data_IF_831076744120
#
_entry.id   IF_831076744120
#
_cell.length_a   1.000
_cell.length_b   1.000
_cell.length_c   1.000
_cell.angle_alpha   90.00
_cell.angle_beta   90.00
_cell.angle_gamma   90.00
#
_symmetry.space_group_name_H-M   'P 1'
#
loop_
_entity.id
_entity.type
_entity.pdbx_description
1 polymer ?
#
# COMPACT_ATOMS: atom_id res chain seq x y z
N UNK A 1 -25.95 -71.50 24.87
CA UNK A 1 -26.39 -71.38 23.35
C UNK A 1 -25.37 -70.13 23.19
N UNK A 2 -24.24 -70.46 21.88
CA UNK A 2 -23.33 -70.00 21.65
C UNK A 2 -23.50 -68.37 20.86
N UNK A 3 -22.58 -67.54 21.44
CA UNK A 3 -22.73 -66.21 20.35
C UNK A 3 -21.63 -66.82 20.04
N UNK A 4 -21.40 -65.90 18.04
CA UNK A 4 -20.66 -66.36 17.76
C UNK A 4 -19.62 -65.39 17.67
N UNK A 5 -18.15 -65.24 19.06
CA UNK A 5 -17.30 -64.64 18.53
C UNK A 5 -16.54 -64.97 17.30
N UNK A 6 -17.18 -64.09 16.03
CA UNK A 6 -16.28 -63.95 15.17
C UNK A 6 -15.64 -62.59 15.13
N UNK A 7 -14.81 -62.15 15.83
CA UNK A 7 -13.48 -61.15 15.71
C UNK A 7 -12.80 -61.47 14.66
N UNK A 8 -13.48 -60.67 13.92
CA UNK A 8 -12.96 -60.59 12.61
C UNK A 8 -11.66 -59.70 12.39
N UNK A 9 -10.78 -60.22 12.70
CA UNK A 9 -9.09 -59.66 13.24
C UNK A 9 -8.69 -58.85 12.06
N UNK A 10 -9.23 -57.57 11.74
CA UNK A 10 -8.61 -56.57 10.92
C UNK A 10 -7.25 -56.67 10.62
N UNK A 11 -6.66 -57.41 9.45
CA UNK A 11 -5.51 -56.75 8.69
C UNK A 11 -5.06 -56.47 8.19
N UNK A 12 -3.95 -55.69 8.17
CA UNK A 12 -3.30 -54.60 7.57
C UNK A 12 -2.43 -54.46 7.06
N UNK A 13 -1.96 -53.81 6.08
CA UNK A 13 -0.42 -53.89 5.31
C UNK A 13 0.03 -52.69 4.86
N UNK A 14 0.78 -52.24 5.58
CA UNK A 14 1.57 -51.31 5.46
C UNK A 14 3.02 -50.83 4.68
N UNK A 15 3.20 -49.99 4.23
CA UNK A 15 3.94 -49.19 3.46
C UNK A 15 5.07 -48.57 4.12
N UNK A 16 6.30 -49.07 3.89
CA UNK A 16 7.41 -48.26 4.62
C UNK A 16 8.82 -48.32 3.14
N UNK A 17 9.24 -47.12 2.98
CA UNK A 17 10.35 -46.71 2.06
C UNK A 17 9.92 -47.52 1.05
N UNK A 18 8.38 -47.65 0.01
CA UNK A 18 8.74 -48.53 -1.19
C UNK A 18 8.16 -49.85 -0.71
N UNK A 19 8.50 -50.56 0.54
CA UNK A 19 8.57 -52.12 0.72
C UNK A 19 6.74 -52.31 1.55
N UNK A 20 6.41 -53.29 0.72
CA UNK A 20 4.87 -53.73 1.55
C UNK A 20 5.09 -54.39 2.59
N UNK A 21 4.54 -54.64 3.59
CA UNK A 21 4.89 -55.43 5.00
C UNK A 21 3.95 -55.54 5.67
N UNK A 22 2.80 -56.74 5.83
CA UNK A 22 1.76 -57.25 5.90
C UNK A 22 1.66 -58.97 5.18
N UNK A 23 0.57 -59.32 5.93
CA UNK A 23 -0.26 -59.17 6.67
C UNK A 23 -0.07 -58.79 8.11
N UNK A 24 -0.56 -57.75 9.39
CA UNK A 24 -0.07 -57.74 10.39
C UNK A 24 -1.60 -57.15 11.31
N UNK A 25 -1.73 -57.69 12.26
CA UNK A 25 -2.72 -57.27 12.73
C UNK A 25 -2.56 -56.13 13.83
N UNK A 26 -3.92 -54.92 14.04
CA UNK A 26 -3.55 -53.82 14.88
C UNK A 26 -2.11 -53.90 15.86
N UNK A 27 -2.46 -55.23 16.92
CA UNK A 27 -1.57 -55.55 18.11
C UNK A 27 -0.14 -55.72 17.19
N UNK A 28 0.03 -56.26 16.69
CA UNK A 28 1.24 -56.70 15.62
C UNK A 28 2.12 -55.30 15.29
N UNK A 29 1.32 -54.28 14.49
CA UNK A 29 1.25 -53.00 14.70
C UNK A 29 1.76 -51.97 15.29
N UNK A 30 1.36 -52.20 16.83
CA UNK A 30 1.46 -51.34 18.15
C UNK A 30 2.96 -51.85 18.34
N UNK A 31 3.56 -53.21 18.37
CA UNK A 31 4.71 -53.36 18.60
C UNK A 31 5.54 -52.60 17.42
N UNK A 32 5.31 -52.76 15.83
CA UNK A 32 6.09 -51.77 15.20
C UNK A 32 6.13 -50.62 15.33
N UNK A 33 5.14 -49.81 15.90
CA UNK A 33 5.16 -48.43 16.27
C UNK A 33 5.93 -48.07 17.59
N UNK A 34 6.06 -49.31 18.39
CA UNK A 34 6.64 -49.25 19.67
C UNK A 34 8.83 -49.28 19.45
N UNK A 35 8.91 -49.63 18.07
CA UNK A 35 10.03 -50.20 17.60
C UNK A 35 10.41 -49.05 16.28
N UNK A 36 9.49 -48.31 16.51
CA UNK A 36 9.86 -46.85 15.73
C UNK A 36 9.74 -47.15 13.96
N UNK A 37 9.45 -48.41 13.52
CA UNK A 37 9.42 -48.99 12.66
C UNK A 37 8.13 -48.49 11.19
N UNK A 38 7.15 -48.28 11.64
CA UNK A 38 5.85 -47.64 11.47
C UNK A 38 5.32 -46.43 12.43
N UNK A 39 5.55 -45.25 11.41
CA UNK A 39 5.31 -43.90 11.68
C UNK A 39 3.68 -43.44 11.20
N UNK A 40 3.52 -41.97 11.72
CA UNK A 40 2.12 -41.98 11.60
C UNK A 40 1.70 -41.68 9.87
N UNK A 41 2.81 -41.23 9.54
CA UNK A 41 2.71 -40.76 7.84
C UNK A 41 2.63 -42.14 6.95
N UNK A 42 3.46 -42.84 7.25
CA UNK A 42 3.11 -44.18 6.23
C UNK A 42 2.11 -44.68 5.81
N UNK A 43 2.16 -44.95 4.43
CA UNK A 43 1.20 -45.56 4.07
C UNK A 43 0.56 -46.74 4.43
N UNK A 44 -0.81 -46.65 4.81
CA UNK A 44 -1.69 -48.57 5.39
C UNK A 44 -2.90 -48.79 4.35
N UNK A 45 -2.97 -49.67 4.23
CA UNK A 45 -4.23 -50.35 3.60
C UNK A 45 -4.94 -52.01 4.72
N UNK A 46 -6.30 -51.78 4.51
CA UNK A 46 -6.73 -52.79 4.79
C UNK A 46 -6.48 -54.43 4.07
N UNK A 47 -6.64 -55.26 3.93
CA UNK A 47 -6.47 -56.88 3.41
C UNK A 47 -7.70 -56.71 2.62
N UNK A 48 -9.12 -56.10 2.89
CA UNK A 48 -10.04 -56.14 2.05
C UNK A 48 -9.99 -54.92 1.28
N UNK A 49 -9.21 -53.59 1.37
CA UNK A 49 -9.08 -52.76 0.43
C UNK A 49 -8.30 -52.43 -0.39
N UNK A 50 -8.56 -51.61 -1.13
CA UNK A 50 -7.52 -51.75 -2.58
C UNK A 50 -6.93 -49.99 -1.97
N UNK A 51 -7.42 -49.30 -1.17
CA UNK A 51 -7.11 -47.81 -0.70
C UNK A 51 -6.41 -47.71 0.49
N UNK A 52 -4.56 -47.08 -0.30
CA UNK A 52 -3.70 -46.82 0.88
C UNK A 52 -4.77 -45.35 1.38
N UNK A 53 -4.17 -45.43 3.17
CA UNK A 53 -4.77 -44.64 3.93
C UNK A 53 -3.63 -44.43 4.48
N UNK A 54 -3.50 -43.44 5.45
CA UNK A 54 -2.17 -43.00 6.47
C UNK A 54 -2.31 -44.10 7.69
N UNK A 55 -1.57 -44.56 7.92
CA UNK A 55 -0.75 -45.24 9.29
C UNK A 55 -1.77 -44.67 10.59
N UNK A 56 -1.14 -43.04 10.38
CA UNK A 56 -2.15 -42.52 11.61
C UNK A 56 -3.83 -42.79 11.69
N UNK A 57 -4.53 -42.68 10.71
CA UNK A 57 -5.78 -42.92 10.55
C UNK A 57 -6.23 -44.72 11.44
N UNK A 58 -5.50 -45.63 11.51
CA UNK A 58 -5.75 -46.84 11.61
C UNK A 58 -5.91 -46.83 13.35
N UNK A 59 -7.74 -47.15 13.37
CA UNK A 59 -8.14 -47.09 14.80
C UNK A 59 -7.71 -48.12 15.79
N UNK A 60 -7.25 -47.39 16.65
CA UNK A 60 -6.42 -48.03 17.84
C UNK A 60 -4.82 -48.03 17.80
N UNK A 61 -4.24 -47.76 17.00
CA UNK A 61 -3.13 -47.91 16.46
C UNK A 61 -2.02 -46.97 17.23
N UNK A 62 -2.51 -45.62 16.62
CA UNK A 62 -1.98 -44.33 17.06
C UNK A 62 -3.28 -44.15 18.32
N UNK A 63 -2.87 -43.14 19.65
CA UNK A 63 -4.09 -43.47 19.61
C UNK A 63 -4.37 -41.72 19.56
N UNK A 64 -5.35 -41.82 18.68
CA UNK A 64 -6.13 -40.90 18.33
C UNK A 64 -7.53 -40.72 19.61
N UNK A 65 -6.94 -40.31 20.74
CA UNK A 65 -7.10 -38.96 21.14
C UNK A 65 -6.96 -37.88 20.11
N UNK A 66 -8.37 -37.21 19.73
CA UNK A 66 -8.82 -36.28 20.46
C UNK A 66 -8.55 -36.52 21.98
N UNK A 67 -7.01 -36.05 22.34
CA UNK A 67 -6.53 -34.51 22.59
C UNK A 67 -7.59 -34.27 22.58
N UNK A 68 -8.80 -33.58 22.95
CA UNK A 68 -9.24 -32.69 22.94
C UNK A 68 -8.62 -31.45 22.60
N UNK A 69 -8.97 -31.48 21.24
CA UNK A 69 -8.36 -29.84 20.95
C UNK A 69 -9.44 -29.17 22.11
N UNK A 70 -8.65 -28.75 23.71
CA UNK A 70 -7.98 -27.99 23.85
C UNK A 70 -7.36 -26.87 21.82
N UNK A 71 -8.02 -26.88 21.46
CA UNK A 71 -8.73 -25.18 21.38
C UNK A 71 -8.94 -25.26 22.77
N UNK A 72 -7.34 -24.40 22.98
CA UNK A 72 -6.70 -23.59 23.33
C UNK A 72 -7.45 -22.53 22.06
N UNK A 73 -8.77 -22.40 22.25
CA UNK A 73 -9.37 -21.22 21.73
C UNK A 73 -7.90 -19.98 22.17
N UNK A 74 -7.21 -19.54 21.53
CA UNK A 74 -6.31 -18.85 21.41
C UNK A 74 -7.13 -17.58 22.53
N UNK A 75 -6.52 -17.67 23.81
CA UNK A 75 -7.28 -17.25 24.94
C UNK A 75 -8.06 -15.72 24.54
N UNK A 76 -9.29 -16.40 25.04
CA UNK A 76 -10.50 -15.33 23.56
C UNK A 76 -9.65 -14.20 23.45
N UNK A 77 -9.15 -14.05 22.21
CA UNK A 77 -8.33 -12.91 22.02
C UNK A 77 -8.92 -12.03 22.36
N UNK A 78 -8.36 -11.14 23.49
CA UNK A 78 -9.32 -10.17 23.92
C UNK A 78 -9.42 -9.05 22.99
N UNK A 79 -10.70 -9.07 22.34
CA UNK A 79 -10.42 -8.14 20.94
C UNK A 79 -9.90 -6.81 21.32
N UNK A 80 -8.60 -7.20 20.64
CA UNK A 80 -7.34 -6.13 21.26
C UNK A 80 -8.08 -4.75 20.64
N UNK A 81 -8.85 -4.24 21.69
CA UNK A 81 -9.04 -2.86 21.09
C UNK A 81 -8.92 -2.07 20.13
N UNK A 82 -9.53 -1.91 18.91
CA UNK A 82 -8.72 -1.34 17.10
C UNK A 82 -8.18 -0.43 17.63
N UNK A 83 -6.75 0.18 17.10
CA UNK A 83 -6.10 0.60 17.60
C UNK A 83 -6.62 2.17 17.31
N UNK A 84 -6.29 2.79 18.40
CA UNK A 84 -7.10 4.33 18.17
C UNK A 84 -5.97 5.03 16.93
N UNK A 85 -7.20 6.09 16.24
CA UNK A 85 -6.81 6.98 15.26
C UNK A 85 -4.91 7.26 15.56
N UNK A 86 -5.41 8.14 16.74
CA UNK A 86 -4.20 8.91 17.54
C UNK A 86 -2.62 7.56 17.95
N UNK A 87 -3.04 6.10 18.42
CA UNK A 87 -2.38 5.37 18.30
C UNK A 87 -1.22 5.00 17.03
N UNK A 88 -2.56 4.64 15.77
CA UNK A 88 -1.71 4.29 14.39
C UNK A 88 -1.01 5.21 14.15
N UNK A 89 -0.88 7.08 14.32
CA UNK A 89 -0.05 8.15 13.64
C UNK A 89 0.65 7.96 15.18
N UNK A 90 0.63 7.58 15.87
CA UNK A 90 2.41 8.09 16.96
C UNK A 90 3.18 6.34 16.25
N UNK A 91 2.23 5.27 16.07
CA UNK A 91 3.02 3.96 15.80
C UNK A 91 3.68 3.96 14.50
N UNK A 92 3.52 5.00 13.56
CA UNK A 92 3.69 5.28 11.92
C UNK A 92 4.61 6.09 12.15
N UNK A 93 5.01 7.78 13.70
CA UNK A 93 5.86 8.06 13.70
C UNK A 93 7.39 7.38 14.35
N UNK A 94 7.07 5.85 15.60
CA UNK A 94 7.54 5.68 15.53
C UNK A 94 8.60 4.42 14.88
N UNK A 95 7.71 4.25 13.86
CA UNK A 95 8.22 3.27 12.52
C UNK A 95 9.20 4.02 11.95
N UNK A 96 8.82 4.97 11.51
CA UNK A 96 9.41 5.92 10.93
C UNK A 96 10.61 6.64 11.25
N UNK A 97 10.90 6.90 12.67
CA UNK A 97 11.83 7.03 13.55
C UNK A 97 13.18 5.63 13.38
N UNK A 98 12.50 4.55 13.70
CA UNK A 98 12.83 3.09 13.92
C UNK A 98 14.15 3.14 12.57
N UNK A 99 13.28 2.90 11.36
CA UNK A 99 14.08 3.01 9.80
C UNK A 99 14.20 4.28 9.65
N UNK A 100 14.29 5.32 9.86
CA UNK A 100 14.53 6.56 9.44
C UNK A 100 15.40 6.62 8.21
N UNK A 101 16.94 5.84 8.37
CA UNK A 101 17.81 6.09 7.62
C UNK A 101 17.34 5.22 6.15
N UNK A 102 16.61 4.41 6.57
CA UNK A 102 15.80 3.18 5.07
C UNK A 102 14.87 3.85 4.24
N UNK A 103 13.75 4.62 4.81
CA UNK A 103 13.20 5.58 4.61
C UNK A 103 13.66 6.65 3.44
N UNK A 104 14.53 7.47 4.43
CA UNK A 104 15.10 8.53 3.93
C UNK A 104 16.25 8.40 2.37
N UNK A 105 16.33 6.70 2.77
CA UNK A 105 17.54 6.66 1.23
C UNK A 105 16.79 5.97 0.06
N UNK A 106 15.10 6.31 1.00
CA UNK A 106 14.18 5.02 -0.51
C UNK A 106 13.63 6.77 -0.72
N UNK A 107 13.57 7.40 -0.34
CA UNK A 107 13.22 9.29 -0.50
C UNK A 107 14.24 9.37 -1.44
N UNK A 108 15.34 9.52 -1.34
CA UNK A 108 16.43 10.19 -1.79
C UNK A 108 16.74 9.47 -3.35
N UNK A 109 16.38 8.19 -3.41
CA UNK A 109 16.25 7.42 -4.61
C UNK A 109 15.04 8.03 -5.66
N UNK A 110 14.17 8.87 -5.21
CA UNK A 110 13.23 9.68 -6.00
C UNK A 110 13.56 11.22 -5.93
N UNK A 111 14.08 11.77 -4.74
CA UNK A 111 14.13 13.05 -4.77
C UNK A 111 15.53 13.18 -5.67
N UNK A 112 16.63 12.53 -5.83
CA UNK A 112 17.91 12.58 -6.23
C UNK A 112 17.71 13.19 -7.74
N UNK A 113 17.04 12.39 -8.74
CA UNK A 113 16.97 12.88 -10.61
C UNK A 113 16.13 14.21 -10.35
N UNK A 114 14.70 14.62 -9.96
CA UNK A 114 14.28 15.61 -9.48
C UNK A 114 15.29 16.82 -9.34
N UNK A 115 16.42 16.72 -8.03
CA UNK A 115 17.08 17.46 -7.76
C UNK A 115 18.18 18.08 -9.03
N UNK A 116 18.32 16.86 -9.10
CA UNK A 116 19.54 16.96 -10.32
C UNK A 116 19.43 17.97 -11.37
N UNK A 117 18.18 17.15 -12.14
CA UNK A 117 17.05 17.78 -13.52
C UNK A 117 16.92 19.37 -12.88
N UNK A 118 16.77 20.33 -11.64
CA UNK A 118 16.76 21.45 -11.45
C UNK A 118 17.82 22.12 -10.92
N UNK A 119 18.83 21.95 -10.74
CA UNK A 119 20.23 22.24 -11.03
C UNK A 119 20.86 22.20 -12.14
N UNK A 120 20.62 21.77 -13.01
CA UNK A 120 20.58 21.52 -14.23
C UNK A 120 20.06 23.23 -15.32
N UNK A 121 19.07 22.79 -14.27
CA UNK A 121 17.93 24.12 -15.06
C UNK A 121 18.29 25.09 -14.97
N UNK A 122 19.23 25.47 -13.33
CA UNK A 122 19.62 26.64 -13.00
C UNK A 122 20.61 26.96 -13.34
N UNK A 123 21.55 25.90 -13.31
CA UNK A 123 23.24 26.20 -14.21
C UNK A 123 22.91 27.00 -15.56
N UNK A 124 21.74 26.45 -16.44
CA UNK A 124 21.77 26.80 -17.93
C UNK A 124 20.64 28.73 -17.54
N UNK A 125 19.90 28.92 -16.71
CA UNK A 125 19.80 29.86 -16.55
C UNK A 125 20.79 30.78 -16.35
N UNK A 126 21.57 30.73 -15.85
CA UNK A 126 22.72 31.42 -14.85
C UNK A 126 24.21 31.43 -17.07
N UNK A 127 23.93 30.94 -17.81
CA UNK A 127 24.37 30.73 -18.83
C UNK A 127 24.49 31.62 -19.99
N UNK A 128 22.82 31.71 -20.13
CA UNK A 128 22.57 32.13 -21.27
C UNK A 128 23.01 33.36 -22.29
N UNK A 129 23.95 34.12 -21.56
CA UNK A 129 24.73 34.84 -22.23
C UNK A 129 25.24 34.48 -23.60
N UNK A 130 25.85 33.55 -23.86
CA UNK A 130 27.36 33.05 -24.39
C UNK A 130 27.33 31.94 -25.83
N UNK A 131 26.39 31.06 -25.69
CA UNK A 131 26.11 29.88 -27.40
C UNK A 131 25.24 28.78 -26.52
N UNK A 132 23.94 28.54 -27.46
CA UNK A 132 23.05 27.94 -26.81
C UNK A 132 22.09 26.73 -27.58
N UNK A 133 23.32 26.42 -28.71
CA UNK A 133 22.28 25.44 -29.50
C UNK A 133 22.59 23.85 -28.33
N UNK A 134 23.02 23.15 -29.07
CA UNK A 134 23.60 21.67 -28.21
C UNK A 134 23.71 21.58 -27.11
N UNK A 135 24.55 22.60 -26.19
CA UNK A 135 24.58 22.32 -24.19
C UNK A 135 22.70 22.14 -24.27
N UNK A 136 22.04 23.08 -24.59
CA UNK A 136 20.26 23.40 -24.36
C UNK A 136 19.93 22.41 -24.59
N UNK A 137 19.73 21.88 -25.24
CA UNK A 137 19.53 20.45 -26.18
C UNK A 137 20.05 19.38 -24.90
N UNK A 138 21.17 18.90 -24.88
CA UNK A 138 21.82 17.74 -24.14
C UNK A 138 20.96 17.97 -22.61
N UNK A 139 20.82 19.40 -22.17
CA UNK A 139 20.81 19.64 -20.56
C UNK A 139 19.33 19.17 -20.57
N UNK A 140 17.98 19.72 -21.98
CA UNK A 140 16.70 19.09 -21.94
C UNK A 140 16.64 17.69 -22.17
N UNK A 141 17.58 17.12 -22.57
CA UNK A 141 17.11 15.70 -22.61
C UNK A 141 17.77 15.27 -21.40
N UNK A 142 18.73 15.19 -20.62
CA UNK A 142 19.01 14.90 -19.36
C UNK A 142 18.31 15.44 -18.31
N UNK A 143 17.06 16.25 -18.30
CA UNK A 143 16.28 16.83 -17.47
C UNK A 143 14.90 15.89 -17.71
N UNK A 144 14.87 15.63 -19.07
CA UNK A 144 13.77 14.72 -19.33
C UNK A 144 13.75 13.00 -19.14
N UNK A 145 15.06 12.93 -18.90
CA UNK A 145 15.33 10.94 -18.65
C UNK A 145 15.98 11.21 -16.84
N UNK A 146 16.18 12.42 -16.69
CA UNK A 146 15.70 12.09 -14.46
C UNK A 146 14.38 12.21 -14.63
N UNK A 147 13.44 12.88 -15.40
CA UNK A 147 12.51 12.86 -15.01
C UNK A 147 11.16 11.46 -15.01
N UNK A 148 11.47 10.79 -16.52
CA UNK A 148 11.17 9.54 -16.90
C UNK A 148 11.42 8.53 -15.31
N UNK A 149 12.92 8.78 -15.20
CA UNK A 149 13.30 7.96 -14.18
C UNK A 149 12.74 7.98 -12.87
N UNK A 150 12.34 9.08 -12.53
CA UNK A 150 11.77 9.56 -11.49
C UNK A 150 10.21 8.97 -11.31
N UNK A 151 9.67 8.91 -12.19
CA UNK A 151 8.04 8.34 -13.07
C UNK A 151 8.85 6.93 -13.01
N UNK A 152 9.62 6.14 -13.34
CA UNK A 152 9.68 4.33 -12.61
C UNK A 152 10.12 4.06 -11.37
N UNK A 153 10.79 4.83 -10.75
CA UNK A 153 11.15 4.41 -9.74
C UNK A 153 9.82 4.62 -8.37
N UNK A 154 8.93 5.59 -8.76
CA UNK A 154 7.45 5.89 -7.94
C UNK A 154 7.02 4.33 -7.46
N UNK A 155 7.10 3.17 -8.48
CA UNK A 155 6.02 1.86 -8.02
C UNK A 155 7.21 1.32 -7.27
N UNK A 156 8.52 1.01 -7.66
CA UNK A 156 9.74 1.04 -6.64
C UNK A 156 9.73 1.53 -5.08
N UNK A 157 9.40 2.60 -5.19
CA UNK A 157 9.29 3.58 -3.39
C UNK A 157 8.00 3.25 -2.90
N UNK A 158 7.02 3.28 -3.65
CA UNK A 158 5.79 2.74 -2.79
C UNK A 158 5.63 1.34 -2.53
N UNK A 159 5.81 0.53 -3.10
CA UNK A 159 6.33 -0.88 -2.51
C UNK A 159 7.31 -1.05 -1.36
N UNK A 160 8.45 -0.26 -1.94
CA UNK A 160 9.88 -0.45 -0.70
C UNK A 160 8.72 0.35 0.97
N UNK A 161 8.38 1.22 0.59
CA UNK A 161 7.73 1.56 2.02
C UNK A 161 7.21 0.66 2.83
N UNK A 162 6.12 -0.61 2.24
CA UNK A 162 5.54 -1.56 2.41
C UNK A 162 6.08 -2.66 3.21
N UNK A 163 6.98 -3.16 2.41
CA UNK A 163 8.08 -3.96 2.81
C UNK A 163 8.91 -3.44 4.22
N UNK A 164 9.92 -2.34 3.69
CA UNK A 164 10.54 -1.95 4.89
C UNK A 164 9.63 -1.80 6.34
N UNK A 165 8.02 -1.58 6.23
CA UNK A 165 7.19 -0.98 7.43
C UNK A 165 7.20 -2.17 7.91
N UNK A 166 6.93 -3.35 7.07
CA UNK A 166 6.30 -4.61 7.40
C UNK A 166 7.38 -5.66 8.21
N UNK A 167 8.80 -5.24 7.54
CA UNK A 167 9.78 -5.92 8.25
C UNK A 167 10.60 -4.69 9.44
N UNK A 168 10.22 -4.08 9.73
CA UNK A 168 10.34 -2.72 11.01
C UNK A 168 9.24 -3.55 11.91
N UNK A 169 8.09 -3.90 11.90
CA UNK A 169 7.13 -4.48 12.55
C UNK A 169 7.32 -5.90 13.22
N UNK A 170 7.83 -6.27 12.01
CA UNK A 170 8.46 -7.79 12.50
C UNK A 170 9.36 -8.34 13.40
N UNK A 171 10.61 -6.87 13.25
CA UNK A 171 11.28 -6.98 14.15
C UNK A 171 13.00 -7.60 13.40
N UNK A 172 12.46 -7.83 12.17
CA UNK A 172 13.22 -8.37 11.14
C UNK A 172 14.91 -7.02 10.61
N UNK A 173 15.45 -7.30 10.52
CA UNK A 173 16.68 -6.41 10.35
C UNK A 173 16.98 -6.62 8.46
N UNK A 174 16.35 -6.26 8.02
CA UNK A 174 16.78 -6.80 6.35
C UNK A 174 17.73 -5.66 5.85
N UNK A 175 18.69 -5.50 5.11
CA UNK A 175 19.55 -4.92 4.05
C UNK A 175 18.00 -4.06 3.28
N UNK A 176 18.63 -2.38 2.75
CA UNK A 176 17.89 -1.92 2.30
C UNK A 176 17.94 -2.08 0.62
N UNK A 177 18.98 -2.74 0.06
CA UNK A 177 19.32 -3.57 -1.11
C UNK A 177 18.45 -4.43 -1.29
N UNK A 178 17.97 -5.29 -0.50
CA UNK A 178 17.27 -6.75 -0.41
C UNK A 178 16.09 -5.78 -0.56
N UNK A 179 15.42 -4.83 0.41
CA UNK A 179 14.15 -4.35 0.37
C UNK A 179 13.81 -3.55 -1.11
N UNK A 180 14.99 -3.29 -2.06
CA UNK A 180 14.58 -2.92 -2.87
C UNK A 180 14.65 -3.93 -3.96
N UNK A 181 15.31 -4.77 -3.68
CA UNK A 181 15.47 -6.28 -5.29
C UNK A 181 14.07 -6.76 -5.03
N UNK A 182 13.33 -6.84 -4.05
CA UNK A 182 12.54 -7.45 -3.88
C UNK A 182 10.71 -6.48 -4.20
N UNK A 183 11.02 -5.26 -3.93
CA UNK A 183 10.55 -3.96 -4.16
C UNK A 183 10.26 -4.06 -6.04
N UNK A 184 11.10 -4.00 -6.85
CA UNK A 184 11.61 -3.92 -8.30
C UNK A 184 10.63 -5.49 -8.38
N UNK A 185 10.43 -6.51 -7.64
CA UNK A 185 9.59 -7.72 -8.28
C UNK A 185 8.08 -7.26 -8.36
N UNK A 186 7.91 -6.49 -7.81
CA UNK A 186 6.30 -5.80 -7.50
C UNK A 186 6.03 -4.71 -8.88
N UNK A 187 7.05 -4.47 -9.46
CA UNK A 187 7.39 -3.40 -10.29
C UNK A 187 5.93 -3.16 -11.36
N UNK A 188 5.76 -4.25 -11.86
CA UNK A 188 4.94 -4.09 -13.26
C UNK A 188 3.27 -4.46 -12.47
N UNK A 189 3.22 -5.03 -11.67
CA UNK A 189 1.47 -4.95 -10.58
C UNK A 189 1.41 -3.30 -10.47
N UNK A 190 2.44 -2.80 -10.08
CA UNK A 190 2.16 -1.45 -8.63
C UNK A 190 2.41 -0.24 -9.96
N UNK A 191 2.95 -0.33 -11.32
CA UNK A 191 2.85 0.30 -12.33
C UNK A 191 1.40 0.25 -12.79
N UNK A 192 1.36 -0.73 -13.09
CA UNK A 192 -0.24 -0.94 -13.62
C UNK A 192 -0.88 -0.52 -13.02
N UNK A 193 -1.49 -0.73 -11.67
CA UNK A 193 -2.38 -0.47 -10.64
C UNK A 193 -1.76 1.47 -10.50
N UNK A 194 -0.23 2.29 -10.68
CA UNK A 194 -0.05 3.73 -10.62
C UNK A 194 -1.03 4.09 -12.36
N UNK A 195 -1.05 3.02 -13.21
CA UNK A 195 -1.57 3.81 -15.17
C UNK A 195 -2.96 3.92 -14.53
N UNK A 196 -3.35 3.21 -13.81
CA UNK A 196 -5.34 3.29 -13.67
C UNK A 196 -5.64 4.67 -12.65
N UNK A 197 -4.58 5.21 -11.27
CA UNK A 197 -4.54 5.70 -10.43
C UNK A 197 -4.24 6.93 -11.70
N UNK A 198 -3.30 7.06 -12.79
CA UNK A 198 -3.66 8.50 -13.03
C UNK A 198 -4.76 8.96 -14.42
N UNK A 199 -5.16 7.39 -14.67
CA UNK A 199 -6.31 8.19 -15.63
C UNK A 199 -7.38 8.23 -14.91
N UNK A 200 -7.88 8.22 -13.64
CA UNK A 200 -8.88 8.25 -12.89
C UNK A 200 -8.37 9.67 -12.13
N UNK A 201 -7.65 10.18 -11.84
CA UNK A 201 -7.18 11.87 -11.66
C UNK A 201 -6.89 12.40 -12.92
N UNK A 202 -6.76 11.78 -13.60
CA UNK A 202 -6.50 12.54 -15.44
C UNK A 202 -8.13 13.20 -15.30
N UNK A 203 -8.94 12.40 -15.30
CA UNK A 203 -10.87 12.44 -15.65
C UNK A 203 -11.13 13.41 -14.35
N UNK A 204 -10.71 13.37 -12.77
CA UNK A 204 -11.01 13.72 -11.70
C UNK A 204 -10.68 15.41 -11.88
N UNK A 205 -9.65 15.60 -12.66
CA UNK A 205 -8.80 16.92 -13.17
C UNK A 205 -10.05 17.30 -14.43
N UNK A 206 -10.33 17.08 -14.93
CA UNK A 206 -10.82 17.14 -16.21
C UNK A 206 -12.51 17.90 -15.90
N UNK A 207 -13.23 16.72 -14.77
CA UNK A 207 -14.41 17.40 -14.15
C UNK A 207 -14.26 18.53 -13.63
N UNK A 208 -13.03 18.83 -13.01
CA UNK A 208 -13.06 20.17 -12.33
C UNK A 208 -12.58 21.43 -13.13
N UNK A 209 -12.03 21.11 -14.40
CA UNK A 209 -12.09 22.34 -15.69
C UNK A 209 -13.61 22.40 -16.09
N UNK A 210 -14.18 21.32 -16.54
CA UNK A 210 -15.46 21.44 -16.39
C UNK A 210 -16.30 22.53 -15.93
N UNK A 211 -16.40 22.25 -14.66
CA UNK A 211 -16.77 22.74 -13.67
C UNK A 211 -16.69 24.41 -13.45
N UNK A 212 -15.15 24.25 -13.66
CA UNK A 212 -14.53 26.07 -13.80
C UNK A 212 -15.27 26.51 -14.97
N UNK A 213 -15.34 26.01 -16.44
CA UNK A 213 -15.56 26.29 -17.65
C UNK A 213 -17.34 27.01 -17.54
N UNK A 214 -17.81 25.79 -16.72
CA UNK A 214 -19.71 26.13 -16.47
C UNK A 214 -19.21 27.72 -15.55
N UNK A 215 -18.95 27.95 -14.82
CA UNK A 215 -19.02 29.05 -13.48
C UNK A 215 -18.89 30.46 -14.46
N UNK A 216 -17.81 29.66 -15.65
CA UNK A 216 -17.45 31.20 -16.75
C UNK A 216 -18.10 31.53 -17.43
N UNK A 217 -18.64 30.58 -18.58
CA UNK A 217 -19.91 30.54 -19.17
C UNK A 217 -21.31 30.99 -18.60
N UNK A 218 -21.35 30.34 -17.46
CA UNK A 218 -22.67 30.60 -16.86
C UNK A 218 -23.18 31.72 -16.61
N UNK A 219 -24.26 32.50 -16.90
CA UNK A 219 -24.82 33.35 -16.07
C UNK A 219 -24.53 33.70 -14.68
N UNK A 220 -24.50 34.34 -14.13
CA UNK A 220 -24.14 34.83 -12.38
C UNK A 220 -25.29 34.32 -11.68
N UNK A 221 -26.26 33.55 -12.04
CA UNK A 221 -27.32 32.88 -11.34
C UNK A 221 -27.03 32.03 -10.54
N UNK A 222 -27.64 32.48 -8.59
CA UNK A 222 -27.62 31.57 -7.24
C UNK A 222 -27.39 30.11 -7.56
N UNK A 223 -28.48 29.97 -8.23
CA UNK A 223 -28.64 27.86 -9.10
C UNK A 223 -27.04 27.94 -9.88
N UNK A 224 -26.36 28.62 -10.51
CA UNK A 224 -25.44 27.79 -11.01
C UNK A 224 -24.23 27.96 -10.44
N UNK A 225 -24.21 28.79 -9.45
CA UNK A 225 -23.05 29.06 -8.14
C UNK A 225 -23.40 27.60 -6.89
N UNK A 226 -24.48 27.53 -6.75
CA UNK A 226 -25.04 26.65 -5.58
C UNK A 226 -24.71 25.06 -6.32
N UNK A 227 -24.77 25.05 -7.71
CA UNK A 227 -24.82 23.67 -8.71
C UNK A 227 -23.24 23.16 -8.64
N UNK A 228 -22.44 24.49 -9.04
CA UNK A 228 -20.76 24.41 -9.10
C UNK A 228 -20.78 24.17 -7.92
N UNK A 229 -20.16 24.55 -7.17
CA UNK A 229 -20.67 24.43 -5.41
C UNK A 229 -20.39 22.68 -4.89
N UNK A 230 -21.77 22.38 -5.01
CA UNK A 230 -21.87 20.93 -5.01
C UNK A 230 -21.28 19.55 -6.11
N UNK A 231 -21.23 20.05 -6.83
CA UNK A 231 -20.37 19.72 -8.16
C UNK A 231 -18.99 19.78 -7.54
N UNK A 232 -18.00 20.50 -7.03
CA UNK A 232 -16.77 21.21 -6.74
C UNK A 232 -16.94 20.08 -5.15
N UNK A 233 -18.04 19.83 -4.31
CA UNK A 233 -17.86 19.37 -3.06
C UNK A 233 -18.27 17.80 -3.75
N UNK A 234 -19.33 17.50 -4.28
CA UNK A 234 -18.35 15.94 -5.16
C UNK A 234 -17.29 15.53 -5.78
N UNK A 235 -16.59 15.99 -6.42
CA UNK A 235 -15.22 16.25 -6.51
C UNK A 235 -14.38 15.99 -5.62
N UNK A 236 -14.29 16.76 -4.87
CA UNK A 236 -13.39 16.50 -3.46
C UNK A 236 -13.97 15.07 -2.51
N UNK A 237 -14.97 15.24 -2.79
CA UNK A 237 -15.39 13.92 -1.99
C UNK A 237 -14.73 11.80 -2.59
N UNK A 238 -15.25 12.64 -3.82
CA UNK A 238 -14.90 11.56 -5.17
C UNK A 238 -12.93 10.84 -4.97
N UNK A 239 -12.92 12.31 -5.18
CA UNK A 239 -10.77 12.35 -4.71
C UNK A 239 -10.69 11.95 -3.38
N UNK A 240 -10.77 12.25 -2.54
CA UNK A 240 -10.94 11.73 -0.76
C UNK A 240 -10.67 10.13 -0.85
N UNK A 241 -12.20 9.65 -1.33
CA UNK A 241 -12.90 8.09 -1.62
C UNK A 241 -11.89 7.70 -2.48
N UNK A 242 -11.42 7.58 -3.71
CA UNK A 242 -10.53 7.18 -4.64
C UNK A 242 -9.07 7.01 -4.12
N UNK A 243 -8.89 7.83 -3.77
CA UNK A 243 -7.60 8.05 -2.96
C UNK A 243 -7.12 6.86 -1.78
N UNK A 244 -8.19 7.16 -0.91
CA UNK A 244 -8.16 5.78 0.37
C UNK A 244 -7.93 4.40 -0.30
N UNK A 245 -9.04 4.18 -1.27
CA UNK A 245 -9.03 2.86 -1.96
C UNK A 245 -8.06 2.74 -3.03
N UNK A 246 -6.98 3.89 -3.76
CA UNK A 246 -5.96 3.45 -4.04
C UNK A 246 -4.72 2.86 -3.04
N UNK A 247 -4.68 3.67 -2.01
CA UNK A 247 -3.79 3.27 -1.19
C UNK A 247 -3.94 1.67 -0.57
N UNK A 248 -4.86 1.49 -0.12
CA UNK A 248 -5.56 0.34 -0.24
C UNK A 248 -5.24 -0.82 -1.06
N UNK A 249 -5.17 -0.67 -2.57
CA UNK A 249 -5.08 -1.74 -3.63
C UNK A 249 -3.42 -1.81 -3.63
N UNK A 250 -2.80 -0.52 -3.06
CA UNK A 250 -1.22 -1.05 -2.97
C UNK A 250 -1.02 -1.69 -1.87
N UNK A 251 -1.40 -2.17 -0.82
CA UNK A 251 -1.69 -2.56 0.06
C UNK A 251 -1.54 -4.43 -0.04
N UNK A 252 -2.57 -4.72 -0.92
CA UNK A 252 -2.86 -6.03 -1.51
C UNK A 252 -2.41 -6.41 -2.54
N UNK A 253 -1.88 -5.23 -3.36
CA UNK A 253 -0.45 -6.15 -4.36
C UNK A 253 0.55 -6.23 -3.86
N UNK A 254 0.93 -5.74 -2.41
CA UNK A 254 2.23 -5.93 -2.73
C UNK A 254 2.38 -6.96 -1.05
N UNK A 255 1.80 -6.44 -0.28
CA UNK A 255 1.47 -7.54 1.35
C UNK A 255 0.73 -9.14 0.83
N UNK A 256 -0.02 -9.12 -0.01
CA UNK A 256 -0.65 -10.23 0.02
C UNK A 256 -0.49 -11.15 -1.44
N UNK A 257 0.48 -10.60 -2.17
CA UNK A 257 1.06 -10.76 -3.45
C UNK A 257 0.29 -11.30 -4.81
N UNK A 258 -1.48 -10.19 -4.45
CA UNK A 258 -2.59 -10.13 -5.14
C UNK A 258 -2.01 -9.92 -6.69
N UNK A 259 -3.00 -10.70 -8.06
CA UNK A 259 -3.10 -9.46 -9.02
C UNK A 259 -3.98 -8.24 -8.91
N UNK A 260 -3.78 -7.36 -9.74
CA UNK A 260 -4.97 -6.06 -9.99
C UNK A 260 -6.42 -6.16 -10.02
N UNK A 261 -6.92 -7.50 -10.22
CA UNK A 261 -7.83 -7.81 -10.20
C UNK A 261 -8.23 -8.34 -8.87
N UNK A 262 -7.23 -8.64 -8.48
CA UNK A 262 -7.84 -9.51 -7.27
C UNK A 262 -7.67 -8.35 -6.08
N UNK A 263 -6.40 -7.29 -6.19
CA UNK A 263 -6.03 -5.92 -5.33
C UNK A 263 -7.54 -5.50 -5.08
N UNK A 264 -8.50 -4.93 -6.18
CA UNK A 264 -9.57 -4.60 -6.25
C UNK A 264 -10.80 -5.14 -5.86
N UNK A 265 -10.96 -6.27 -6.27
CA UNK A 265 -12.04 -7.13 -5.72
C UNK A 265 -11.65 -7.41 -4.50
N UNK A 266 -10.87 -7.74 -3.65
CA UNK A 266 -10.95 -7.55 -2.17
C UNK A 266 -10.63 -6.19 -1.51
N UNK A 267 -10.16 -4.77 -1.86
CA UNK A 267 -10.72 -4.07 -1.58
C UNK A 267 -12.29 -3.77 -1.45
N UNK A 268 -12.66 -3.71 -2.17
CA UNK A 268 -14.03 -3.97 -2.41
C UNK A 268 -14.94 -4.50 -1.03
N UNK A 269 -14.37 -5.80 -1.08
CA UNK A 269 -14.80 -7.30 0.09
C UNK A 269 -14.19 -6.09 1.74
N UNK A 270 -13.35 -5.41 1.50
CA UNK A 270 -12.84 -4.30 2.92
C UNK A 270 -13.63 -3.28 3.35
N UNK A 271 -14.27 -2.27 2.23
CA UNK A 271 -14.75 -1.46 2.12
C UNK A 271 -16.41 -1.89 2.59
N UNK A 272 -16.82 -3.35 2.25
CA UNK A 272 -18.46 -3.91 3.05
C UNK A 272 -18.19 -4.67 4.34
N UNK A 273 -17.05 -4.81 4.82
CA UNK A 273 -16.76 -5.45 5.87
C UNK A 273 -16.48 -5.00 6.88
N UNK A 274 -17.31 -4.41 8.02
CA UNK A 274 -17.22 -3.70 9.29
C UNK A 274 -18.46 -2.83 8.87
N UNK A 275 -19.80 -3.48 8.36
CA UNK A 275 -21.14 -2.56 8.72
C UNK A 275 -21.83 -3.03 9.82
N UNK A 276 -21.36 -4.22 10.76
CA UNK A 276 -21.19 -3.70 11.93
C UNK A 276 -20.77 -2.34 12.96
N UNK A 277 -19.89 -2.49 12.21
CA UNK A 277 -18.99 -1.27 13.38
C UNK A 277 -20.01 0.22 12.86
N UNK A 278 -19.46 0.78 13.66
CA UNK A 278 -19.91 2.76 13.51
C UNK A 278 -19.34 3.38 12.33
N UNK A 279 -19.86 4.03 11.34
CA UNK A 279 -19.24 4.38 10.42
C UNK A 279 -17.70 4.93 10.61
N UNK A 280 -17.36 5.93 11.32
CA UNK A 280 -16.17 6.39 11.46
C UNK A 280 -14.81 5.70 11.99
N UNK A 281 -15.49 4.65 12.23
CA UNK A 281 -14.77 3.12 12.92
C UNK A 281 -14.04 2.32 11.35
N UNK A 282 -14.93 2.67 10.07
CA UNK A 282 -14.98 1.32 9.19
C UNK A 282 -13.41 1.99 8.80
N UNK A 283 -12.37 0.97 8.12
CA UNK A 283 -11.17 1.08 7.79
C UNK A 283 -11.01 2.24 6.37
N UNK A 284 -12.52 1.92 5.52
CA UNK A 284 -12.37 3.49 4.73
C UNK A 284 -12.08 4.50 5.31
N UNK A 285 -13.02 5.16 6.57
CA UNK A 285 -13.45 6.21 6.65
C UNK A 285 -11.96 6.93 7.39
N UNK A 286 -11.39 5.72 8.53
CA UNK A 286 -10.46 6.08 8.99
C UNK A 286 -9.04 5.88 7.54
N UNK A 287 -8.77 5.69 6.70
CA UNK A 287 -8.28 6.06 5.88
C UNK A 287 -8.19 7.60 5.34
N UNK A 288 -9.37 8.10 5.11
CA UNK A 288 -9.81 9.13 4.67
C UNK A 288 -9.46 10.66 6.02
N UNK A 289 -9.61 9.90 7.29
CA UNK A 289 -8.99 11.35 7.93
C UNK A 289 -7.79 11.61 8.08
N UNK A 290 -7.06 10.01 7.65
CA UNK A 290 -4.84 10.12 7.80
C UNK A 290 -4.97 10.75 6.68
N UNK A 291 -5.42 10.46 5.15
CA UNK A 291 -5.05 11.07 4.43
C UNK A 291 -5.82 12.58 3.93
N UNK A 292 -6.66 12.97 4.84
CA UNK A 292 -7.34 14.25 5.03
C UNK A 292 -5.72 15.16 5.76
N UNK A 293 -5.83 14.85 7.03
CA UNK A 293 -4.61 14.87 7.84
C UNK A 293 -3.27 15.66 7.10
N UNK A 294 -3.16 14.69 6.10
CA UNK A 294 -1.62 14.51 5.91
C UNK A 294 -1.91 15.47 4.61
N UNK A 295 -3.31 15.87 4.00
CA UNK A 295 -2.99 17.31 2.61
C UNK A 295 -3.25 18.39 3.16
N UNK A 296 -4.09 18.30 4.43
CA UNK A 296 -3.81 19.54 5.52
C UNK A 296 -2.31 20.07 5.47
N UNK A 297 -1.64 19.10 6.33
CA UNK A 297 -0.11 19.32 6.45
C UNK A 297 0.75 19.41 5.09
N UNK A 298 0.60 19.01 3.73
CA UNK A 298 1.07 19.47 2.78
C UNK A 298 0.57 20.86 2.31
N UNK A 299 -0.77 20.91 2.49
CA UNK A 299 -1.49 22.03 2.01
C UNK A 299 -0.81 23.59 2.86
N UNK A 300 -0.73 22.83 4.15
CA UNK A 300 -0.14 24.22 5.08
C UNK A 300 1.51 24.00 4.75
N UNK A 301 2.00 23.39 4.28
CA UNK A 301 3.78 23.36 3.93
C UNK A 301 3.72 24.10 2.29
N UNK A 302 2.58 24.15 1.91
CA UNK A 302 2.45 24.72 0.70
C UNK A 302 2.05 26.40 0.76
N UNK A 303 1.21 26.55 1.48
CA UNK A 303 0.65 27.81 2.04
C UNK A 303 1.45 28.44 2.52
N UNK A 304 2.80 27.87 3.03
CA UNK A 304 3.78 28.75 3.95
C UNK A 304 5.17 29.20 3.09
N UNK A 305 5.16 28.05 2.53
CA UNK A 305 6.18 28.35 1.06
C UNK A 305 6.04 29.24 -0.05
N UNK A 306 4.51 29.39 -0.28
CA UNK A 306 4.38 30.64 -1.85
C UNK A 306 3.42 31.63 -0.56
N UNK A 307 2.94 32.05 0.69
CA UNK A 307 2.54 32.83 1.23
C UNK A 307 2.88 34.28 0.50
N UNK A 308 3.73 34.55 0.57
CA UNK A 308 4.56 35.57 -0.28
C UNK A 308 4.09 36.39 -1.71
N UNK A 309 3.83 35.10 -2.35
CA UNK A 309 3.41 35.46 -3.85
C UNK A 309 2.20 35.26 -3.89
N UNK A 310 1.18 34.10 -2.89
CA UNK A 310 -0.11 34.47 -3.21
C UNK A 310 -0.32 36.01 -2.80
N UNK A 311 -0.22 36.57 -1.51
CA UNK A 311 -0.36 37.72 -0.74
C UNK A 311 0.08 38.56 -1.96
N UNK A 312 1.03 38.53 -2.80
CA UNK A 312 1.36 39.41 -3.61
C UNK A 312 0.14 39.28 -4.71
N UNK A 313 -0.25 38.31 -5.63
CA UNK A 313 -1.04 37.96 -6.59
C UNK A 313 -2.47 38.02 -6.01
N UNK A 314 -2.88 37.67 -4.91
CA UNK A 314 -4.27 38.22 -4.40
C UNK A 314 -4.22 39.96 -4.38
N UNK A 315 -3.12 40.79 -4.04
CA UNK A 315 -3.15 42.45 -3.84
C UNK A 315 -3.25 43.11 -5.22
N UNK A 316 -2.78 42.00 -6.10
CA UNK A 316 -2.66 42.18 -7.64
C UNK A 316 -4.05 41.90 -8.84
N UNK A 317 -4.90 41.15 -8.57
CA UNK A 317 -6.07 40.91 -8.44
C UNK A 317 -7.22 41.86 -7.74
N UNK A 318 -6.98 42.25 -6.36
CA UNK A 318 -7.86 43.23 -5.69
C UNK A 318 -7.44 44.64 -6.54
N UNK A 319 -6.51 44.65 -6.95
CA UNK A 319 -6.36 46.20 -7.46
C UNK A 319 -6.12 46.17 -8.94
N UNK A 320 -5.86 45.04 -9.88
CA UNK A 320 -6.48 45.34 -10.97
C UNK A 320 -7.88 44.77 -11.60
N UNK A 321 -8.23 46.01 -12.56
CA UNK A 321 -9.57 45.93 -13.23
C UNK A 321 -9.48 45.22 -14.52
N UNK A 322 -8.27 45.43 -15.21
CA UNK A 322 -7.94 44.81 -16.16
C UNK A 322 -7.83 43.10 -16.45
N UNK A 323 -8.42 41.87 -17.04
CA UNK A 323 -7.57 40.94 -17.09
C UNK A 323 -6.14 40.60 -18.03
N UNK A 324 -6.34 41.08 -18.93
CA UNK A 324 -4.69 41.22 -19.61
C UNK A 324 -3.57 41.85 -19.14
N UNK A 325 -3.84 43.09 -18.10
CA UNK A 325 -2.76 43.59 -17.44
C UNK A 325 -2.32 42.77 -16.31
N UNK A 326 -3.31 42.08 -15.75
CA UNK A 326 -3.29 40.87 -14.33
C UNK A 326 -2.23 39.75 -15.28
N UNK A 327 -2.66 39.04 -16.23
CA UNK A 327 -1.79 38.33 -16.98
C UNK A 327 -0.29 38.46 -17.29
N UNK A 328 -0.20 39.61 -17.69
CA UNK A 328 0.94 40.16 -18.28
C UNK A 328 2.03 40.23 -17.31
N UNK A 329 1.48 41.16 -15.74
CA UNK A 329 2.45 41.14 -14.36
C UNK A 329 2.46 39.65 -14.21
N UNK A 330 1.26 39.01 -13.72
CA UNK A 330 1.94 37.64 -13.58
C UNK A 330 2.58 37.25 -14.17
N UNK A 331 2.84 36.85 -15.35
CA UNK A 331 3.85 36.60 -16.34
C UNK A 331 5.58 37.16 -15.57
N UNK A 332 5.52 38.66 -16.21
CA UNK A 332 6.73 39.09 -15.34
C UNK A 332 7.40 38.61 -14.12
N UNK A 333 6.09 38.42 -13.09
CA UNK A 333 6.57 38.35 -11.88
C UNK A 333 6.95 36.90 -11.72
N UNK A 334 6.35 35.94 -12.73
CA UNK A 334 6.69 34.50 -12.76
C UNK A 334 8.45 34.49 -12.79
N UNK A 335 8.50 35.51 -14.24
CA UNK A 335 9.89 35.58 -14.88
C UNK A 335 10.83 36.03 -14.04
N UNK A 336 10.69 37.02 -13.26
CA UNK A 336 11.94 37.49 -12.17
C UNK A 336 11.66 36.32 -10.72
N UNK A 337 10.91 35.69 -10.53
CA UNK A 337 11.21 34.88 -9.39
C UNK A 337 12.35 33.81 -9.49
N UNK A 338 13.56 34.42 -8.89
CA UNK A 338 14.92 33.55 -9.04
C UNK A 338 14.65 32.52 -8.18
N UNK A 339 15.27 31.51 -7.90
CA UNK A 339 15.66 30.46 -7.09
C UNK A 339 15.02 31.14 -5.32
N UNK A 340 13.95 29.93 -5.27
CA UNK A 340 13.57 30.54 -3.65
C UNK A 340 13.94 28.82 -2.72
N UNK A 341 15.17 29.51 -1.96
CA UNK A 341 15.46 28.26 -0.69
C UNK A 341 14.71 28.00 -0.04
N UNK A 342 13.50 28.87 0.21
CA UNK A 342 12.94 28.09 0.93
C UNK A 342 11.65 27.46 1.16
N UNK A 343 11.24 27.50 -0.34
CA UNK A 343 10.32 26.67 -1.12
C UNK A 343 10.60 25.27 -1.35
N UNK A 344 12.17 25.34 -1.92
CA UNK A 344 12.72 24.52 -2.01
C UNK A 344 13.13 23.49 -1.10
N UNK A 345 13.46 24.30 0.19
CA UNK A 345 13.46 23.33 1.58
C UNK A 345 12.58 22.77 2.14
N UNK A 346 11.88 23.34 2.28
CA UNK A 346 10.08 23.18 2.17
C UNK A 346 9.66 21.58 1.35
N UNK A 347 9.31 21.79 0.28
CA UNK A 347 9.31 20.90 -0.83
C UNK A 347 10.44 19.82 -0.37
N UNK A 348 11.26 19.64 0.03
CA UNK A 348 12.62 18.56 0.13
C UNK A 348 11.41 17.76 1.50
N UNK A 349 11.27 18.60 3.01
CA UNK A 349 10.66 18.46 3.64
C UNK A 349 9.41 17.65 3.35
N UNK A 350 8.80 17.85 2.90
CA UNK A 350 7.78 17.57 2.36
C UNK A 350 7.66 16.12 1.91
N UNK A 351 8.83 15.98 1.06
CA UNK A 351 8.97 14.67 0.43
C UNK A 351 9.34 13.82 1.52
N UNK A 352 10.68 13.95 2.22
CA UNK A 352 11.35 13.24 3.42
C UNK A 352 9.93 13.03 4.63
N UNK A 353 8.93 13.41 4.58
CA UNK A 353 8.11 13.18 5.43
C UNK A 353 6.73 12.42 4.84
N UNK A 354 6.81 12.17 3.50
CA UNK A 354 5.88 11.51 2.59
C UNK A 354 6.07 9.97 3.28
N UNK A 355 6.92 9.33 2.97
CA UNK A 355 6.61 8.11 3.87
C UNK A 355 5.83 7.56 4.60
N UNK A 356 5.26 8.51 5.60
CA UNK A 356 4.75 8.56 6.84
C UNK A 356 3.12 8.10 6.60
N UNK A 357 2.70 8.88 5.32
CA UNK A 357 1.13 8.43 4.76
C UNK A 357 1.54 6.74 4.00
N UNK A 358 2.37 6.26 4.02
CA UNK A 358 2.36 4.90 3.36
C UNK A 358 2.68 3.88 4.63
N UNK A 359 3.07 4.31 5.77
CA UNK A 359 3.69 3.58 7.04
C UNK A 359 2.26 3.48 7.65
N UNK A 360 1.58 4.52 7.56
CA UNK A 360 0.18 4.30 8.09
C UNK A 360 -0.84 3.83 7.47
N UNK A 361 -1.02 4.00 6.37
CA UNK A 361 -1.95 3.05 5.69
C UNK A 361 -1.42 1.05 5.67
N UNK A 362 -0.28 0.78 5.62
CA UNK A 362 -0.07 -0.41 5.75
C UNK A 362 -0.74 -0.65 7.30
N UNK A 363 0.10 0.04 8.50
CA UNK A 363 -0.30 -0.28 9.54
C UNK A 363 -2.26 -0.39 10.02
N UNK A 364 -3.23 0.34 9.78
CA UNK A 364 -4.38 0.60 8.81
C UNK A 364 -4.78 -0.78 8.61
N UNK A 365 -3.87 -0.86 7.08
CA UNK A 365 -4.18 -2.30 6.43
C UNK A 365 -4.25 -3.74 7.46
N UNK A 366 -3.33 -3.87 8.28
CA UNK A 366 -2.67 -4.72 9.20
C UNK A 366 -3.67 -4.71 10.42
N UNK A 367 -4.20 -3.75 11.02
CA UNK A 367 -5.36 -3.80 11.53
C UNK A 367 -6.53 -4.28 11.26
N UNK A 368 -7.14 -3.82 10.34
CA UNK A 368 -8.52 -4.17 9.73
C UNK A 368 -8.45 -5.95 8.86
N UNK A 369 -7.24 -6.60 8.98
CA UNK A 369 -7.29 -7.95 8.94
C UNK A 369 -7.18 -9.03 10.18
N UNK A 370 -6.45 -8.11 11.65
CA UNK A 370 -6.95 -8.65 12.45
C UNK A 370 -8.30 -9.21 13.21
N UNK A 371 -9.30 -8.12 12.19
CA UNK A 371 -10.76 -8.44 13.01
C UNK A 371 -11.43 -9.40 12.17
N UNK A 372 -11.04 -10.49 11.22
CA UNK A 372 -11.37 -11.44 10.73
C UNK A 372 -10.42 -12.87 11.62
#
# INVERSE_FOLDING_TARGET
MILDDQDVTEEWIVRVDGKEYGPANVETLREWKGEGRVLPANEARRVDSELWTSAGEIPGLFNSGTVPRVHVSPPPQRPIPPRSLGQILADSFRIYARGFLQFFSLTLLLLLPSVCAQLTAMWMQNRQAANADLRVVAAGGFAFLMFIFSMAMWPVYVAGIQIITTEIIAERRTGFFVAINDAVRFWPRVAALCIVVYGVFFLLIVFGFLIAAMIVAGSSSVFMILLALALLGLQVWMFGRFFANVLFWQQFAVLENAGVIDSLRESRNLARNGRELPWFQRPLWRGVFIASLWFALVLAIALLSEWATLQHSFNELMTTQDPQTLLQKLSESQQAHGFDALSFALGILQKILQPLIGIAFVLLYLDSRKER
#
